data_IF_897343431296
#
_entry.id   IF_897343431296
#
_cell.length_a   1.000
_cell.length_b   1.000
_cell.length_c   1.000
_cell.angle_alpha   90.00
_cell.angle_beta   90.00
_cell.angle_gamma   90.00
#
_symmetry.space_group_name_H-M   'P 1'
#
loop_
_entity.id
_entity.type
_entity.pdbx_description
1 polymer ?
#
# COMPACT_ATOMS: atom_id res chain seq x y z
N UNK A 1 -7.93 13.88 -8.26
CA UNK A 1 -7.30 12.24 -8.25
C UNK A 1 -7.52 11.41 -7.15
N UNK A 2 -8.28 10.36 -7.05
CA UNK A 2 -8.16 9.37 -6.01
C UNK A 2 -7.09 9.35 -4.95
N UNK A 3 -6.75 9.36 -3.83
CA UNK A 3 -5.30 8.34 -3.48
C UNK A 3 -4.82 7.36 -3.77
N UNK A 4 -3.54 7.23 -4.08
CA UNK A 4 -3.00 5.59 -4.42
C UNK A 4 -3.64 4.83 -3.18
N UNK A 5 -3.67 3.43 -3.48
CA UNK A 5 -4.00 2.40 -2.37
C UNK A 5 -5.67 2.27 -2.15
N UNK A 6 -6.03 3.31 -1.93
CA UNK A 6 -7.34 3.13 -1.94
C UNK A 6 -8.60 2.16 -2.74
N UNK A 7 -8.04 1.68 -3.31
CA UNK A 7 -9.09 0.62 -3.78
C UNK A 7 -8.74 -1.26 -3.31
N UNK A 8 -10.11 -1.62 -2.93
CA UNK A 8 -9.50 -3.01 -2.13
C UNK A 8 -10.23 -4.20 -2.35
N UNK A 9 -9.42 -5.17 -3.26
CA UNK A 9 -9.76 -6.23 -3.17
C UNK A 9 -10.34 -7.38 -2.01
N UNK A 10 -11.28 -7.08 -2.41
CA UNK A 10 -12.26 -8.03 -1.38
C UNK A 10 -12.72 -9.96 -1.45
N UNK A 11 -11.58 -10.19 -1.66
CA UNK A 11 -11.64 -11.50 -1.71
C UNK A 11 -11.30 -12.48 -0.70
N UNK A 12 -11.88 -14.23 -0.76
CA UNK A 12 -11.44 -14.81 0.17
C UNK A 12 -9.40 -15.59 -0.03
N UNK A 13 -8.60 -15.52 0.95
CA UNK A 13 -7.38 -15.76 0.85
C UNK A 13 -6.07 -15.12 0.45
N UNK A 14 -6.57 -13.96 -0.17
CA UNK A 14 -5.61 -12.79 0.09
C UNK A 14 -5.11 -12.42 1.10
N UNK A 15 -3.72 -11.86 0.51
CA UNK A 15 -2.62 -11.48 1.87
C UNK A 15 -3.03 -9.72 1.64
N UNK A 16 -3.04 -9.01 2.40
CA UNK A 16 -3.01 -7.65 2.15
C UNK A 16 -1.84 -6.73 2.92
N UNK A 17 -1.36 -6.13 2.69
CA UNK A 17 -0.11 -4.94 3.39
C UNK A 17 -1.45 -4.22 3.99
N UNK A 18 -1.37 -3.73 5.10
CA UNK A 18 -2.64 -2.85 5.69
C UNK A 18 -1.72 -1.34 6.14
N UNK A 19 -1.96 -0.31 6.23
CA UNK A 19 -1.23 0.52 6.66
C UNK A 19 -2.36 2.13 7.15
N UNK A 20 -1.92 2.98 8.03
CA UNK A 20 -2.58 4.36 7.89
C UNK A 20 -1.29 5.04 9.13
N UNK A 21 -1.47 6.21 8.57
CA UNK A 21 -0.65 7.43 9.12
C UNK A 21 -1.24 8.08 9.96
N UNK A 22 -0.73 9.24 11.23
CA UNK A 22 -1.46 9.86 11.80
C UNK A 22 -1.60 11.33 10.89
N UNK A 23 -2.83 12.13 10.77
CA UNK A 23 -2.72 13.27 10.03
C UNK A 23 -1.74 14.47 10.60
N UNK A 24 -1.56 15.39 9.52
CA UNK A 24 -0.12 15.88 9.86
C UNK A 24 1.47 15.41 10.56
N UNK A 25 1.48 14.10 10.03
CA UNK A 25 2.51 13.57 10.31
C UNK A 25 2.46 13.20 12.01
N UNK A 26 1.31 13.05 12.62
CA UNK A 26 1.22 13.19 14.47
C UNK A 26 1.77 11.52 14.40
N UNK A 27 2.44 12.37 15.41
CA UNK A 27 2.49 10.74 16.27
C UNK A 27 1.27 10.27 16.88
N UNK A 28 1.21 9.11 16.32
CA UNK A 28 -0.13 8.26 17.51
C UNK A 28 0.13 7.34 18.60
N UNK A 29 1.38 7.35 18.86
CA UNK A 29 2.15 6.76 19.74
C UNK A 29 3.19 7.21 20.43
N UNK A 30 2.73 7.89 21.28
CA UNK A 30 3.39 8.83 22.22
C UNK A 30 4.28 8.15 23.55
N UNK A 31 3.72 7.69 24.11
CA UNK A 31 4.40 6.77 25.00
C UNK A 31 4.20 4.56 24.86
N UNK A 32 4.64 4.23 25.74
CA UNK A 32 4.45 2.33 25.82
C UNK A 32 3.26 2.16 25.90
N UNK A 33 2.06 2.78 26.92
CA UNK A 33 0.79 2.51 26.78
C UNK A 33 -0.12 2.91 25.52
N UNK A 34 0.55 3.69 24.75
CA UNK A 34 0.01 3.75 23.92
C UNK A 34 0.20 2.29 22.63
N UNK A 35 0.89 1.76 22.62
CA UNK A 35 1.56 1.02 21.85
C UNK A 35 1.14 -0.61 22.55
N UNK A 36 0.83 -0.50 23.61
CA UNK A 36 0.33 -2.14 24.64
C UNK A 36 -1.53 -1.80 24.32
N UNK A 37 -2.11 -0.63 24.16
CA UNK A 37 -3.43 -0.36 24.17
C UNK A 37 -3.71 -1.03 22.86
N UNK A 38 -3.09 -0.52 21.74
CA UNK A 38 -3.09 -0.88 20.56
C UNK A 38 -3.13 -2.05 20.07
N UNK A 39 -1.86 -2.93 20.71
CA UNK A 39 -1.71 -4.46 20.25
C UNK A 39 -2.81 -5.25 21.77
N UNK A 40 -3.33 -4.76 22.76
CA UNK A 40 -4.35 -5.23 23.20
C UNK A 40 -5.54 -5.41 22.78
N UNK A 41 -6.15 -4.54 21.59
CA UNK A 41 -7.30 -4.26 20.96
C UNK A 41 -6.88 -5.11 19.47
N UNK A 42 -5.98 -5.50 19.32
CA UNK A 42 -5.40 -6.64 18.25
C UNK A 42 -5.90 -7.91 18.94
N UNK A 43 -5.32 -8.25 20.31
CA UNK A 43 -5.54 -9.30 20.61
C UNK A 43 -6.90 -9.46 21.09
N UNK A 44 -7.59 -8.66 21.38
CA UNK A 44 -9.13 -8.79 21.35
C UNK A 44 -9.96 -8.96 20.39
N UNK A 45 -9.62 -8.33 19.50
CA UNK A 45 -10.22 -8.70 17.93
C UNK A 45 -9.69 -10.31 17.12
N UNK A 46 -9.00 -10.54 17.40
CA UNK A 46 -7.55 -12.04 16.90
C UNK A 46 -7.85 -13.09 17.58
N UNK A 47 -8.07 -12.71 19.14
CA UNK A 47 -8.48 -14.52 19.72
C UNK A 47 -9.66 -14.99 19.59
N UNK A 48 -9.32 -16.06 20.25
CA UNK A 48 -10.95 -17.18 20.22
C UNK A 48 -11.87 -16.44 20.75
N UNK A 49 -12.79 -15.89 20.99
CA UNK A 49 -13.77 -15.27 21.75
C UNK A 49 -14.30 -16.51 23.18
N UNK A 50 -14.76 -15.43 24.22
CA UNK A 50 -15.01 -16.44 25.20
C UNK A 50 -16.41 -17.27 25.26
N UNK A 51 -16.50 -18.59 25.83
CA UNK A 51 -17.55 -19.25 25.94
C UNK A 51 -18.84 -18.18 26.02
N UNK A 52 -20.08 -17.88 25.61
CA UNK A 52 -21.25 -16.77 25.42
C UNK A 52 -21.47 -17.36 27.01
N UNK A 53 -21.54 -18.82 27.75
CA UNK A 53 -22.30 -18.70 28.92
C UNK A 53 -21.50 -18.25 30.22
N UNK A 54 -20.01 -18.28 30.08
CA UNK A 54 -19.31 -17.74 30.34
C UNK A 54 -19.11 -16.30 31.23
N UNK A 55 -19.57 -15.57 30.12
CA UNK A 55 -19.67 -14.00 30.04
C UNK A 55 -21.31 -13.61 30.54
N UNK A 56 -22.43 -14.12 30.92
CA UNK A 56 -23.16 -14.38 31.87
C UNK A 56 -23.46 -13.21 32.69
N UNK A 57 -23.72 -12.17 32.86
CA UNK A 57 -23.57 -11.56 34.23
C UNK A 57 -25.26 -11.39 34.62
N UNK A 58 -24.81 -11.42 35.87
CA UNK A 58 -26.67 -11.41 36.63
C UNK A 58 -26.26 -9.59 37.32
N UNK A 59 -27.41 -8.69 36.72
CA UNK A 59 -27.33 -7.38 37.01
C UNK A 59 -28.92 -6.97 37.19
N UNK A 60 -29.15 -6.53 38.46
CA UNK A 60 -30.63 -6.12 39.07
C UNK A 60 -30.55 -4.69 38.51
N UNK A 61 -31.85 -4.46 38.06
CA UNK A 61 -32.37 -2.96 37.74
C UNK A 61 -34.06 -3.31 38.05
N UNK A 62 -33.64 -1.74 38.74
CA UNK A 62 -35.52 -1.87 39.96
C UNK A 62 -36.04 -3.28 40.45
N UNK A 63 -34.87 -3.53 41.22
CA UNK A 63 -35.36 -4.45 41.86
C UNK A 63 -35.46 -6.11 41.37
N UNK A 64 -35.21 -5.38 39.73
CA UNK A 64 -35.82 -7.05 39.27
C UNK A 64 -34.13 -7.69 39.02
N UNK A 65 -34.18 -9.19 38.48
CA UNK A 65 -32.65 -9.52 38.25
C UNK A 65 -32.92 -10.18 37.06
N UNK A 66 -31.96 -9.26 35.99
CA UNK A 66 -31.79 -9.62 34.79
C UNK A 66 -30.19 -10.59 34.84
N UNK A 67 -30.34 -11.92 33.59
CA UNK A 67 -29.00 -12.52 33.40
C UNK A 67 -29.18 -12.31 32.14
N UNK A 68 -28.22 -11.53 31.29
CA UNK A 68 -27.33 -11.39 30.40
C UNK A 68 -25.91 -11.23 30.01
N UNK A 69 -25.67 -11.72 28.58
CA UNK A 69 -24.65 -11.30 28.16
C UNK A 69 -24.26 -9.89 28.03
N UNK A 70 -23.40 -8.74 28.39
CA UNK A 70 -22.93 -7.66 28.14
C UNK A 70 -22.32 -7.36 26.84
N UNK A 71 -22.91 -6.27 26.14
CA UNK A 71 -22.17 -6.09 24.48
C UNK A 71 -20.63 -6.68 24.55
N UNK A 72 -20.64 -7.26 23.76
CA UNK A 72 -19.10 -7.80 23.61
C UNK A 72 -18.61 -7.12 22.63
N UNK A 73 -17.36 -6.32 22.01
CA UNK A 73 -16.25 -6.48 21.45
C UNK A 73 -16.49 -7.30 20.16
N UNK A 74 -16.60 -6.69 18.68
CA UNK A 74 -16.49 -7.24 17.69
C UNK A 74 -15.54 -8.21 18.00
N UNK A 75 -15.15 -9.74 17.00
CA UNK A 75 -14.56 -10.73 16.98
C UNK A 75 -13.82 -10.72 15.53
N UNK A 76 -13.01 -10.78 15.49
CA UNK A 76 -12.40 -11.64 14.18
C UNK A 76 -12.10 -12.93 14.01
N UNK A 77 -11.74 -13.54 15.13
CA UNK A 77 -10.97 -14.62 15.58
C UNK A 77 -11.28 -16.04 13.95
N UNK A 78 -10.35 -16.25 13.36
CA UNK A 78 -10.89 -17.36 12.20
C UNK A 78 -11.58 -16.42 10.77
N UNK A 79 -11.90 -15.19 11.15
CA UNK A 79 -11.62 -14.49 9.80
C UNK A 79 -11.01 -13.66 9.65
N UNK A 80 -10.10 -12.84 9.71
CA UNK A 80 -8.81 -12.35 9.66
C UNK A 80 -7.59 -12.91 10.25
N UNK A 81 -5.94 -13.19 9.79
CA UNK A 81 -5.27 -13.49 10.69
C UNK A 81 -4.01 -11.98 10.69
N UNK A 82 -3.39 -11.95 11.75
CA UNK A 82 -2.46 -11.26 11.50
C UNK A 82 -1.26 -11.71 11.37
N UNK A 83 -0.41 -11.82 10.08
CA UNK A 83 0.85 -12.98 9.80
C UNK A 83 2.24 -11.57 10.43
N UNK A 84 2.15 -10.39 10.10
CA UNK A 84 3.28 -9.65 11.11
C UNK A 84 2.80 -8.32 10.94
N UNK A 85 3.21 -7.40 12.17
CA UNK A 85 3.13 -6.00 11.96
C UNK A 85 4.44 -4.85 12.32
N UNK A 86 4.19 -4.00 12.19
CA UNK A 86 5.25 -2.71 12.73
C UNK A 86 4.61 -1.87 13.08
N UNK A 87 4.51 -1.21 13.90
CA UNK A 87 4.19 0.24 14.94
C UNK A 87 5.54 1.12 14.85
N UNK A 88 5.04 2.26 14.65
CA UNK A 88 6.24 3.24 14.05
C UNK A 88 5.54 4.67 14.72
N UNK A 89 6.20 5.52 15.48
CA UNK A 89 5.66 6.65 16.53
C UNK A 89 4.13 7.39 15.75
N UNK A 90 4.06 7.52 14.36
CA UNK A 90 3.42 8.01 13.51
C UNK A 90 2.48 7.44 12.42
N UNK A 91 2.84 6.23 12.34
CA UNK A 91 1.91 5.12 11.68
C UNK A 91 2.10 4.31 12.06
N UNK A 92 1.06 2.85 11.51
CA UNK A 92 1.24 1.65 11.58
C UNK A 92 1.23 0.75 10.53
N UNK A 93 1.89 -0.77 10.41
CA UNK A 93 1.73 -1.38 9.31
C UNK A 93 1.59 -2.70 9.80
N UNK A 94 0.37 -3.35 8.93
CA UNK A 94 0.16 -5.25 9.59
C UNK A 94 -0.14 -5.98 8.14
N UNK A 95 0.69 -6.79 8.46
CA UNK A 95 0.21 -7.62 6.69
C UNK A 95 -0.93 -8.73 7.57
N UNK A 96 -1.76 -8.88 6.93
CA UNK A 96 -3.54 -9.33 7.05
C UNK A 96 -3.24 -10.38 6.06
N UNK A 97 -4.25 -11.66 6.65
CA UNK A 97 -4.92 -12.78 5.59
C UNK A 97 -6.06 -12.50 5.77
N UNK A 98 -6.86 -12.29 4.78
CA UNK A 98 -8.99 -12.10 4.88
C UNK A 98 -8.90 -13.68 4.66
N UNK A 99 -9.80 -14.24 5.74
CA UNK A 99 -9.94 -15.60 5.79
C UNK A 99 -11.51 -15.49 5.48
N UNK A 100 -12.02 -14.84 5.45
CA UNK A 100 -13.75 -14.26 5.23
C UNK A 100 -14.08 -13.16 4.10
N UNK A 101 -14.17 -13.62 3.03
CA UNK A 101 -15.04 -12.31 2.54
C UNK A 101 -15.64 -10.68 3.25
N UNK A 102 -15.16 -9.86 3.22
CA UNK A 102 -15.61 -8.48 3.62
C UNK A 102 -14.82 -8.27 5.76
N UNK A 103 -14.08 -8.94 6.03
CA UNK A 103 -14.09 -9.55 7.30
C UNK A 103 -12.83 -8.13 7.69
N UNK A 104 -11.63 -8.15 6.57
CA UNK A 104 -10.52 -7.46 6.76
C UNK A 104 -11.16 -6.10 6.78
N UNK A 105 -12.30 -5.06 5.59
CA UNK A 105 -12.16 -3.89 6.14
C UNK A 105 -13.06 -3.52 7.52
N UNK A 106 -13.52 -4.44 7.76
CA UNK A 106 -14.29 -4.29 9.00
C UNK A 106 -13.69 -4.24 10.52
N UNK A 107 -12.68 -5.42 10.64
CA UNK A 107 -11.55 -5.69 10.92
C UNK A 107 -10.84 -4.16 11.58
N UNK A 108 -10.43 -3.42 10.47
CA UNK A 108 -9.30 -2.22 10.50
C UNK A 108 -10.30 -1.11 10.83
N UNK A 109 -11.42 -1.15 10.14
CA UNK A 109 -11.99 -0.33 10.83
C UNK A 109 -12.91 -0.09 12.16
N UNK A 110 -12.89 -1.38 12.87
CA UNK A 110 -13.12 -1.02 14.23
C UNK A 110 -11.64 -1.17 15.12
N UNK A 111 -10.68 -1.44 14.66
CA UNK A 111 -9.47 -1.06 15.13
C UNK A 111 -9.19 -0.06 14.88
N UNK A 112 -9.03 1.29 13.80
CA UNK A 112 -8.70 2.67 14.13
C UNK A 112 -10.11 3.05 14.85
N UNK A 113 -11.36 3.18 14.13
CA UNK A 113 -12.10 3.76 15.25
C UNK A 113 -11.52 4.01 16.86
N UNK A 114 -11.81 2.24 17.24
CA UNK A 114 -11.63 2.12 18.96
C UNK A 114 -10.42 2.67 19.19
N UNK A 115 -9.05 2.46 18.34
CA UNK A 115 -7.71 3.08 18.88
C UNK A 115 -8.21 4.58 18.89
N UNK A 116 -8.91 5.49 17.71
CA UNK A 116 -8.67 6.55 17.48
C UNK A 116 -9.75 7.45 19.26
N UNK A 117 -10.75 6.83 19.17
CA UNK A 117 -11.36 7.12 20.36
C UNK A 117 -10.75 7.07 22.28
N UNK A 118 -9.89 5.78 22.36
CA UNK A 118 -8.81 5.98 23.36
C UNK A 118 -8.25 6.72 23.49
N UNK A 119 -7.49 7.05 22.45
CA UNK A 119 -6.44 8.50 21.55
C UNK A 119 -6.82 9.87 22.23
N UNK A 120 -8.09 10.09 21.74
CA UNK A 120 -8.55 11.11 21.70
C UNK A 120 -8.98 11.37 23.24
N UNK A 121 -9.92 10.67 24.07
CA UNK A 121 -9.83 10.75 25.60
C UNK A 121 -8.91 10.63 26.57
N UNK A 122 -7.52 10.32 25.96
CA UNK A 122 -6.32 10.22 27.09
C UNK A 122 -5.84 11.33 27.01
N UNK A 123 -5.14 11.92 25.54
CA UNK A 123 -4.76 13.49 25.37
C UNK A 123 -6.08 14.35 25.27
N UNK A 124 -7.31 14.46 25.70
CA UNK A 124 -8.35 15.37 25.76
C UNK A 124 -8.35 16.16 24.10
N UNK A 125 -8.16 15.18 23.15
CA UNK A 125 -8.32 15.98 21.34
C UNK A 125 -10.01 15.56 20.96
N UNK A 126 -10.10 15.99 20.08
CA UNK A 126 -11.43 15.99 19.15
C UNK A 126 -10.87 15.51 17.41
N UNK A 127 -11.94 15.18 16.71
CA UNK A 127 -11.29 15.12 15.32
C UNK A 127 -10.19 13.86 14.99
N UNK A 128 -10.44 13.54 14.35
CA UNK A 128 -10.13 13.00 12.85
C UNK A 128 -8.37 12.30 13.79
N UNK A 129 -8.05 11.30 14.03
CA UNK A 129 -6.42 10.67 14.18
C UNK A 129 -5.64 10.53 13.12
N UNK A 130 -6.24 9.47 11.85
CA UNK A 130 -5.38 8.95 11.24
C UNK A 130 -5.71 10.00 9.66
N UNK A 131 -5.18 10.08 9.01
CA UNK A 131 -5.25 10.67 7.74
C UNK A 131 -6.23 10.00 6.28
N UNK A 132 -7.46 10.03 6.82
CA UNK A 132 -8.40 9.39 6.43
C UNK A 132 -8.48 7.73 6.31
N UNK A 133 -9.21 6.97 5.44
CA UNK A 133 -9.41 5.74 5.36
C UNK A 133 -7.92 4.81 5.01
N UNK A 134 -7.68 4.12 5.89
CA UNK A 134 -6.46 2.94 5.46
C UNK A 134 -6.06 2.50 4.16
N UNK A 135 -5.15 2.39 4.06
CA UNK A 135 -4.56 1.83 2.81
C UNK A 135 -4.25 0.74 2.18
N UNK A 136 -4.43 0.09 1.31
CA UNK A 136 -4.45 -1.52 1.36
C UNK A 136 -3.27 -1.74 -0.28
N UNK A 137 -2.96 -2.46 -0.21
CA UNK A 137 -1.82 -2.75 -0.89
C UNK A 137 -2.08 -4.86 -0.96
N UNK A 138 -3.11 -5.22 -1.82
CA UNK A 138 -3.19 -6.86 -2.12
C UNK A 138 -1.98 -7.51 -2.95
N UNK A 139 -1.34 -8.19 -1.96
CA UNK A 139 -0.38 -9.18 -2.75
C UNK A 139 -0.99 -10.48 -3.51
N UNK A 140 -1.15 -10.34 -4.51
CA UNK A 140 -1.91 -11.57 -5.85
C UNK A 140 -1.16 -12.43 -5.75
N UNK A 141 -1.17 -13.50 -6.37
CA UNK A 141 -0.41 -14.61 -7.22
C UNK A 141 0.94 -15.10 -6.93
N UNK A 142 1.48 -14.53 -5.84
CA UNK A 142 3.01 -15.47 -5.39
C UNK A 142 3.17 -15.33 -3.77
N UNK A 143 2.92 -15.75 -2.95
CA UNK A 143 3.19 -16.12 -1.32
C UNK A 143 4.22 -16.18 -1.34
N UNK A 144 5.92 -16.16 -2.15
CA UNK A 144 6.88 -16.28 -1.85
C UNK A 144 7.35 -15.10 -2.16
N UNK A 145 6.47 -13.96 -2.13
CA UNK A 145 6.85 -12.72 -1.61
C UNK A 145 6.56 -11.93 -0.49
N UNK A 146 5.72 -13.04 0.60
CA UNK A 146 5.44 -12.70 1.67
C UNK A 146 6.78 -12.56 2.67
N UNK A 147 7.58 -13.12 2.42
CA UNK A 147 9.12 -13.65 3.35
C UNK A 147 9.72 -11.86 3.28
N UNK A 148 9.72 -11.15 1.77
CA UNK A 148 10.61 -10.16 1.94
C UNK A 148 9.30 -8.92 2.14
N UNK A 149 8.01 -9.01 1.84
CA UNK A 149 7.20 -7.97 2.93
C UNK A 149 7.32 -7.56 4.48
N UNK A 150 7.52 -9.29 4.87
CA UNK A 150 7.80 -9.58 6.42
C UNK A 150 9.33 -8.60 6.95
N UNK A 151 9.82 -8.99 6.08
CA UNK A 151 11.60 -7.91 6.21
C UNK A 151 11.44 -6.56 6.25
N UNK A 152 10.53 -6.07 5.27
CA UNK A 152 10.26 -4.63 5.03
C UNK A 152 9.67 -4.15 6.30
N UNK A 153 8.97 -4.63 7.06
CA UNK A 153 7.94 -4.81 8.12
C UNK A 153 8.92 -4.64 9.45
N UNK A 154 10.15 -5.75 9.77
CA UNK A 154 10.55 -6.25 10.63
C UNK A 154 11.85 -5.81 10.68
N UNK A 155 12.45 -4.65 9.76
CA UNK A 155 13.46 -3.76 9.79
C UNK A 155 13.53 -2.59 10.35
N UNK A 156 12.66 -2.32 11.16
CA UNK A 156 12.28 -1.31 11.64
C UNK A 156 12.56 -1.27 13.22
N UNK A 157 13.50 -0.88 13.62
CA UNK A 157 13.60 -0.62 15.57
C UNK A 157 12.64 0.02 15.94
N UNK A 158 11.77 -0.96 16.43
CA UNK A 158 10.09 -0.77 17.13
C UNK A 158 9.61 -1.80 17.54
N UNK A 159 8.04 -1.55 17.79
CA UNK A 159 7.03 -2.56 18.43
C UNK A 159 6.49 -3.54 16.76
N UNK A 160 7.08 -4.54 16.97
CA UNK A 160 7.04 -5.26 15.38
C UNK A 160 6.81 -6.63 15.75
N UNK A 161 5.93 -7.38 15.20
CA UNK A 161 6.53 -9.12 15.22
C UNK A 161 7.48 -9.70 15.53
N UNK A 162 8.92 -8.96 15.02
CA UNK A 162 10.02 -9.97 14.72
C UNK A 162 10.35 -11.02 16.49
N UNK A 163 9.82 -10.52 16.96
CA UNK A 163 10.25 -11.23 18.44
C UNK A 163 9.34 -12.84 17.90
N UNK A 164 8.24 -12.54 17.75
CA UNK A 164 7.54 -13.80 17.62
C UNK A 164 8.32 -14.83 16.56
N UNK A 165 9.16 -14.45 15.13
CA UNK A 165 9.52 -15.06 14.53
C UNK A 165 11.31 -15.56 15.14
N UNK A 166 11.42 -15.14 16.05
CA UNK A 166 12.79 -15.34 16.46
C UNK A 166 12.55 -16.35 17.69
N UNK A 167 10.91 -16.83 18.26
CA UNK A 167 10.30 -17.78 18.99
C UNK A 167 10.98 -17.07 20.84
N UNK A 168 11.41 -15.62 20.29
CA UNK A 168 11.69 -14.68 21.60
C UNK A 168 10.39 -14.61 22.59
N UNK A 169 9.10 -14.66 21.52
CA UNK A 169 8.10 -14.50 22.24
C UNK A 169 6.73 -15.34 21.76
N UNK A 170 5.61 -15.39 22.54
CA UNK A 170 4.51 -16.72 22.36
C UNK A 170 3.46 -15.42 22.24
N UNK A 171 3.27 -15.18 20.84
CA UNK A 171 1.98 -14.22 20.75
C UNK A 171 1.01 -15.22 20.05
N UNK A 172 -0.64 -16.13 20.63
CA UNK A 172 -1.45 -17.17 19.55
C UNK A 172 -1.91 -16.23 18.17
N UNK A 173 -2.06 -14.83 18.75
CA UNK A 173 -2.76 -14.21 18.19
C UNK A 173 -2.19 -13.75 16.47
N UNK A 174 -0.89 -14.42 17.01
CA UNK A 174 -0.13 -13.44 15.26
C UNK A 174 0.69 -15.21 14.67
N UNK A 175 0.25 -15.15 13.55
CA UNK A 175 0.52 -15.91 12.89
C UNK A 175 1.76 -16.31 12.11
N UNK A 176 2.94 -15.67 12.76
CA UNK A 176 4.38 -16.19 12.56
C UNK A 176 4.58 -17.63 11.27
N UNK A 177 3.81 -18.75 11.93
CA UNK A 177 4.39 -19.79 11.66
C UNK A 177 3.99 -19.98 9.51
N UNK A 178 3.01 -18.91 9.13
CA UNK A 178 2.77 -18.82 8.10
C UNK A 178 3.82 -18.64 7.01
N UNK A 179 4.64 -17.86 7.75
CA UNK A 179 5.67 -17.08 6.77
C UNK A 179 7.07 -18.26 7.08
N UNK A 180 7.61 -18.88 8.55
CA UNK A 180 8.19 -19.67 8.96
C UNK A 180 8.21 -21.15 8.37
N UNK A 181 6.87 -21.76 7.82
CA UNK A 181 7.09 -22.39 6.93
C UNK A 181 7.62 -22.87 5.57
N UNK A 182 8.04 -21.28 4.94
CA UNK A 182 8.95 -21.18 3.84
C UNK A 182 10.13 -21.48 4.00
N UNK A 183 10.56 -21.33 5.76
CA UNK A 183 11.77 -21.13 6.27
C UNK A 183 12.15 -23.20 6.84
N UNK A 184 11.07 -23.59 6.27
CA UNK A 184 11.11 -24.85 7.02
C UNK A 184 10.95 -25.01 9.02
N UNK A 185 10.51 -23.82 9.16
CA UNK A 185 10.14 -24.12 10.82
C UNK A 185 11.79 -23.49 11.47
N UNK A 186 12.67 -23.04 10.64
CA UNK A 186 13.32 -22.78 11.02
C UNK A 186 14.08 -21.23 11.52
N UNK A 187 13.96 -20.50 12.56
CA UNK A 187 14.13 -19.38 13.12
C UNK A 187 15.44 -18.77 12.64
N UNK A 188 16.33 -19.32 12.70
CA UNK A 188 17.75 -19.00 12.29
C UNK A 188 17.98 -18.60 10.64
N UNK A 189 17.29 -19.54 9.76
CA UNK A 189 17.12 -19.34 8.48
C UNK A 189 16.27 -18.19 8.59
N UNK A 190 15.47 -17.74 9.07
CA UNK A 190 14.64 -16.38 8.89
C UNK A 190 15.40 -15.40 9.57
N UNK A 191 16.60 -15.45 10.21
CA UNK A 191 17.21 -14.52 10.87
C UNK A 191 18.47 -14.55 9.88
N UNK A 192 18.82 -15.09 9.50
CA UNK A 192 19.78 -14.97 8.30
C UNK A 192 19.21 -14.11 7.26
N UNK A 193 17.94 -14.33 6.72
CA UNK A 193 17.28 -13.80 5.26
C UNK A 193 16.52 -12.82 6.09
N UNK A 194 16.93 -12.14 7.12
CA UNK A 194 16.79 -10.76 7.86
C UNK A 194 17.79 -10.18 7.85
N UNK A 195 18.94 -10.67 8.02
CA UNK A 195 20.11 -9.70 8.23
C UNK A 195 20.64 -9.94 6.73
N UNK A 196 21.10 -10.77 6.16
CA UNK A 196 22.02 -10.72 4.91
C UNK A 196 21.60 -11.04 3.54
N UNK A 197 19.91 -11.21 4.00
CA UNK A 197 19.27 -11.35 2.24
C UNK A 197 19.79 -9.91 1.57
N UNK A 198 20.07 -10.34 -0.07
CA UNK A 198 20.17 -8.76 -0.66
C UNK A 198 19.06 -9.50 -1.68
N UNK A 199 18.23 -8.15 -1.94
CA UNK A 199 17.35 -8.00 -3.06
C UNK A 199 17.80 -8.31 -4.38
N UNK A 200 17.33 -8.96 -5.20
CA UNK A 200 17.00 -8.68 -6.95
C UNK A 200 16.30 -7.54 -7.25
N UNK A 201 16.56 -7.15 -8.61
CA UNK A 201 15.70 -6.79 -9.07
C UNK A 201 14.23 -6.76 -8.85
N UNK A 202 13.59 -7.58 -9.09
CA UNK A 202 12.50 -7.93 -8.52
C UNK A 202 11.66 -8.10 -7.77
N UNK A 203 12.65 -7.89 -6.66
CA UNK A 203 12.23 -8.30 -5.28
C UNK A 203 12.33 -6.57 -4.88
N UNK A 204 13.59 -6.21 -5.31
CA UNK A 204 13.42 -4.49 -5.35
C UNK A 204 12.09 -3.76 -5.43
N UNK A 205 11.76 -4.15 -6.65
CA UNK A 205 10.68 -3.40 -7.65
C UNK A 205 9.54 -3.58 -7.03
N UNK A 206 8.98 -4.87 -6.76
CA UNK A 206 8.14 -5.58 -5.60
C UNK A 206 8.12 -4.77 -4.02
N UNK A 207 9.29 -4.36 -3.45
CA UNK A 207 9.05 -3.94 -2.22
C UNK A 207 8.79 -2.03 -2.47
N UNK A 208 9.22 -1.67 -3.15
CA UNK A 208 9.08 -0.27 -4.21
C UNK A 208 7.96 0.22 -4.30
N UNK A 209 7.05 -1.31 -5.18
CA UNK A 209 5.82 -0.98 -5.48
C UNK A 209 5.09 -0.90 -3.98
N UNK A 210 5.45 -1.54 -3.03
CA UNK A 210 4.96 -1.80 -1.30
C UNK A 210 4.93 -0.19 -0.62
N UNK A 211 6.16 0.34 -0.88
CA UNK A 211 6.85 1.52 -0.27
C UNK A 211 6.36 2.76 -0.41
N UNK A 212 5.31 3.68 0.89
CA UNK A 212 4.82 4.34 0.39
C UNK A 212 5.50 6.03 0.88
N UNK A 213 6.01 6.72 -0.50
CA UNK A 213 6.64 8.22 -0.62
C UNK A 213 8.00 8.30 0.46
N UNK A 214 8.61 8.79 -0.06
CA UNK A 214 9.74 9.30 0.30
C UNK A 214 9.73 10.05 2.24
N UNK A 215 8.86 10.02 2.89
CA UNK A 215 8.58 9.77 4.31
C UNK A 215 9.16 8.54 4.93
N UNK A 216 9.31 7.50 4.10
CA UNK A 216 9.95 6.25 4.61
C UNK A 216 11.49 6.36 4.69
N UNK A 217 12.07 7.78 4.30
CA UNK A 217 13.67 8.04 4.36
C UNK A 217 14.29 7.49 6.00
N UNK A 218 13.35 6.95 6.78
CA UNK A 218 13.77 6.12 8.02
C UNK A 218 14.75 4.92 7.49
N UNK A 219 14.27 4.33 6.20
CA UNK A 219 14.88 3.29 6.08
C UNK A 219 16.35 2.94 5.02
N UNK A 220 16.70 4.29 4.33
CA UNK A 220 17.47 4.16 3.55
C UNK A 220 18.79 4.82 4.14
N UNK A 221 18.52 5.70 4.88
CA UNK A 221 19.65 6.78 6.01
C UNK A 221 20.42 6.05 6.95
N UNK A 222 20.21 4.42 7.01
CA UNK A 222 21.28 3.72 7.97
C UNK A 222 22.06 3.21 7.16
N UNK A 223 22.22 2.85 5.83
CA UNK A 223 23.25 1.87 5.30
C UNK A 223 24.19 2.75 5.21
N UNK A 224 24.40 4.22 5.52
CA UNK A 224 25.88 4.89 4.93
C UNK A 224 26.25 5.53 6.15
N UNK A 225 25.51 5.27 7.62
CA UNK A 225 26.07 6.09 8.74
C UNK A 225 26.60 4.97 9.55
N UNK A 226 26.76 3.77 9.52
CA UNK A 226 27.36 2.91 10.87
C UNK A 226 28.57 2.66 10.68
N UNK A 227 29.72 3.08 10.51
CA UNK A 227 31.12 2.63 10.71
C UNK A 227 31.68 3.60 11.89
N UNK A 228 31.45 3.77 12.90
CA UNK A 228 31.54 4.85 13.96
C UNK A 228 30.94 4.39 15.86
N UNK A 229 31.56 3.66 16.09
CA UNK A 229 31.61 3.55 17.79
C UNK A 229 30.96 3.68 18.64
N UNK A 230 29.59 3.51 19.35
CA UNK A 230 28.93 3.56 20.55
C UNK A 230 29.78 2.84 21.61
N UNK A 231 30.55 3.96 22.37
CA UNK A 231 30.99 3.43 23.78
C UNK A 231 30.21 4.20 24.53
N UNK A 232 29.68 3.23 25.91
CA UNK A 232 28.84 3.42 26.50
C UNK A 232 29.36 4.06 27.56
N UNK A 233 29.03 5.69 28.19
CA UNK A 233 29.49 5.57 29.28
C UNK A 233 28.00 6.13 30.42
N UNK A 234 27.97 5.67 31.59
CA UNK A 234 26.71 5.38 32.46
C UNK A 234 26.60 6.95 33.04
N UNK A 235 26.05 7.58 33.89
CA UNK A 235 25.74 8.06 35.19
C UNK A 235 25.69 9.57 35.18
N UNK A 236 24.01 10.30 35.97
CA UNK A 236 24.18 10.82 37.33
C UNK A 236 24.57 12.59 36.61
N UNK A 237 23.11 13.11 36.17
CA UNK A 237 22.75 13.68 37.73
C UNK A 237 21.75 15.45 37.42
N UNK A 238 20.44 15.41 38.05
CA UNK A 238 19.42 16.26 37.80
C UNK A 238 20.43 17.77 38.32
N UNK A 239 19.43 18.68 37.76
CA UNK A 239 18.70 19.69 38.52
C UNK A 239 18.14 21.04 38.05
N UNK A 240 17.27 21.69 38.15
CA UNK A 240 15.83 22.33 36.90
C UNK A 240 16.70 24.09 37.14
N UNK A 241 16.00 24.70 36.76
CA UNK A 241 15.84 26.44 37.22
C UNK A 241 14.57 26.91 36.46
N UNK A 242 14.12 27.81 37.28
CA UNK A 242 12.62 28.68 37.56
C UNK A 242 13.21 29.58 37.61
N UNK A 243 12.16 30.67 36.67
CA UNK A 243 11.99 32.10 36.63
C UNK A 243 10.89 32.59 35.44
N UNK A 244 9.85 32.62 35.63
CA UNK A 244 9.32 33.75 36.61
C UNK A 244 9.42 35.21 35.62
N UNK A 245 8.15 35.79 35.10
CA UNK A 245 7.39 36.51 35.19
C UNK A 245 7.23 37.68 34.16
N UNK A 246 5.62 37.45 34.14
CA UNK A 246 4.60 38.55 33.96
C UNK A 246 5.10 40.10 32.73
N UNK A 247 4.34 40.28 31.88
CA UNK A 247 2.69 40.75 31.83
C UNK A 247 2.31 41.21 30.78
N UNK A 248 1.41 42.09 30.46
CA UNK A 248 0.63 42.99 29.54
C UNK A 248 0.64 42.69 27.63
N UNK A 249 -0.22 43.19 26.84
CA UNK A 249 -1.50 43.52 27.20
C UNK A 249 -2.65 43.88 26.04
N UNK A 250 -3.95 43.23 26.07
CA UNK A 250 -4.64 43.41 25.31
C UNK A 250 -5.10 44.99 24.43
N UNK A 251 -5.13 45.01 22.96
CA UNK A 251 -5.73 46.06 22.70
C UNK A 251 -5.62 45.93 21.21
N UNK A 252 -6.34 44.88 20.24
CA UNK A 252 -6.64 45.29 18.82
C UNK A 252 -7.36 44.37 18.23
N UNK A 253 -9.04 44.71 18.91
CA UNK A 253 -10.35 44.53 17.91
C UNK A 253 -10.92 45.73 17.68
N UNK A 254 -11.60 45.91 16.16
CA UNK A 254 -12.02 47.33 15.85
C UNK A 254 -11.06 48.15 15.11
N UNK A 255 -11.35 47.73 13.56
CA UNK A 255 -11.44 49.27 12.67
C UNK A 255 -11.12 48.37 11.06
N UNK A 256 -12.38 47.48 10.94
CA UNK A 256 -13.19 47.28 9.89
C UNK A 256 -14.49 47.64 9.57
N UNK A 257 -14.09 49.09 9.10
CA UNK A 257 -15.15 49.75 8.40
C UNK A 257 -14.69 51.17 7.48
N UNK A 258 -14.68 51.48 6.41
CA UNK A 258 -15.09 52.84 5.72
C UNK A 258 -13.73 53.14 4.94
N UNK A 259 -14.46 53.55 3.62
CA UNK A 259 -13.38 53.92 2.35
C UNK A 259 -13.27 52.61 1.04
N UNK A 260 -14.43 51.95 0.10
CA UNK A 260 -15.18 52.77 -0.56
C UNK A 260 -13.73 53.48 -1.54
N UNK A 261 -14.40 52.93 -2.94
CA UNK A 261 -14.07 53.56 -4.39
C UNK A 261 -13.30 52.24 -5.08
N UNK A 262 -13.87 51.73 -6.60
CA UNK A 262 -14.47 51.59 -7.37
C UNK A 262 -13.82 51.91 -8.49
N UNK A 263 -13.98 51.11 -9.46
CA UNK A 263 -13.86 51.54 -11.02
C UNK A 263 -11.81 50.96 -11.29
N UNK A 264 -11.46 49.84 -12.30
CA UNK A 264 -11.91 50.13 -13.72
C UNK A 264 -11.35 49.13 -14.78
N UNK A 265 -12.26 48.96 -15.63
CA UNK A 265 -12.41 47.77 -16.84
C UNK A 265 -11.06 48.21 -17.70
N UNK A 266 -10.07 47.04 -18.34
CA UNK A 266 -9.52 47.02 -19.44
C UNK A 266 -10.25 45.91 -20.46
N UNK A 267 -10.92 45.88 -21.34
CA UNK A 267 -10.53 45.04 -22.72
C UNK A 267 -9.72 44.01 -23.02
N UNK A 268 -10.23 43.21 -23.65
CA UNK A 268 -9.82 42.18 -24.80
C UNK A 268 -8.89 42.53 -26.21
N UNK A 269 -7.96 42.17 -26.43
CA UNK A 269 -7.92 42.01 -28.18
C UNK A 269 -7.33 40.80 -28.44
N UNK A 270 -7.58 40.22 -29.70
CA UNK A 270 -7.05 39.09 -30.45
C UNK A 270 -6.00 39.09 -31.12
N UNK A 271 -5.21 38.37 -31.46
CA UNK A 271 -4.19 37.79 -33.07
C UNK A 271 -3.42 38.12 -33.66
N UNK A 272 -2.91 37.71 -34.30
CA UNK A 272 -2.70 36.04 -35.07
C UNK A 272 -1.20 35.79 -35.91
N UNK A 273 -0.49 34.72 -35.49
CA UNK A 273 0.01 33.75 -36.75
C UNK A 273 1.89 34.56 -37.69
N UNK A 274 2.33 33.38 -37.17
CA UNK A 274 2.64 32.78 -38.80
C UNK A 274 3.32 31.56 -38.24
N UNK A 275 3.42 30.74 -39.61
CA UNK A 275 4.01 29.78 -40.26
C UNK A 275 5.79 30.25 -40.62
N UNK A 276 6.75 28.81 -40.76
CA UNK A 276 6.51 28.53 -42.28
C UNK A 276 6.83 26.70 -42.26
N UNK A 277 6.73 26.40 -43.35
CA UNK A 277 7.31 25.14 -43.87
C UNK A 277 8.29 25.44 -44.77
N UNK A 278 8.33 24.29 -45.50
CA UNK A 278 8.85 23.04 -45.80
C UNK A 278 10.62 22.66 -46.56
N UNK A 279 11.30 21.26 -46.24
CA UNK A 279 11.55 20.31 -47.06
C UNK A 279 13.00 20.69 -47.43
N UNK A 280 14.03 19.55 -47.45
CA UNK A 280 14.50 18.94 -48.56
C UNK A 280 15.43 17.17 -48.01
N UNK A 281 15.19 16.13 -48.60
CA UNK A 281 15.60 14.84 -48.63
C UNK A 281 17.18 14.87 -48.98
N UNK A 282 17.52 13.60 -47.94
CA UNK A 282 18.56 13.23 -48.88
C UNK A 282 18.88 11.71 -48.30
N UNK A 283 18.91 10.87 -49.08
CA UNK A 283 18.90 9.40 -48.98
C UNK A 283 21.05 9.10 -48.92
N UNK A 284 20.40 8.06 -47.95
CA UNK A 284 22.20 7.73 -47.94
C UNK A 284 21.62 6.15 -47.26
N UNK A 285 22.13 5.07 -48.30
CA UNK A 285 21.86 3.63 -48.22
C UNK A 285 23.29 3.54 -47.01
N UNK A 286 22.73 2.67 -46.14
CA UNK A 286 23.63 1.60 -45.48
C UNK A 286 23.51 0.26 -45.27
N UNK A 287 23.94 -0.75 -45.25
CA UNK A 287 24.35 -2.05 -45.24
C UNK A 287 23.53 -2.94 -43.88
N UNK A 288 22.46 -3.56 -44.62
CA UNK A 288 22.17 -4.92 -43.88
C UNK A 288 23.32 -5.76 -43.22
N UNK A 289 23.01 -5.66 -41.72
CA UNK A 289 23.90 -6.48 -41.03
C UNK A 289 23.06 -8.13 -40.67
N UNK A 290 23.18 -9.53 -40.88
CA UNK A 290 22.81 -10.43 -40.76
C UNK A 290 22.33 -10.99 -39.53
N UNK A 291 20.74 -11.08 -39.53
CA UNK A 291 19.87 -11.13 -38.71
C UNK A 291 20.14 -12.30 -37.95
N UNK A 292 20.44 -11.69 -36.17
CA UNK A 292 21.08 -12.68 -35.33
C UNK A 292 19.30 -13.27 -35.03
N UNK A 293 19.06 -14.47 -35.38
CA UNK A 293 17.98 -15.22 -34.71
C UNK A 293 17.49 -14.84 -33.50
N UNK A 294 16.68 -13.87 -32.76
CA UNK A 294 16.18 -13.61 -31.15
C UNK A 294 15.08 -14.23 -31.77
N UNK A 295 14.83 -14.89 -30.12
CA UNK A 295 13.48 -15.67 -29.89
C UNK A 295 12.56 -14.80 -30.12
N UNK A 296 11.41 -15.29 -31.51
CA UNK A 296 10.25 -14.79 -31.38
C UNK A 296 9.38 -14.87 -30.53
N UNK A 297 8.84 -13.84 -29.65
CA UNK A 297 7.93 -14.03 -29.00
C UNK A 297 6.72 -13.83 -29.36
N UNK A 298 5.66 -14.62 -29.25
CA UNK A 298 4.56 -15.17 -29.45
C UNK A 298 3.20 -14.38 -28.53
N UNK A 299 2.55 -13.04 -28.76
CA UNK A 299 1.42 -12.51 -28.49
C UNK A 299 0.08 -13.26 -28.70
N UNK A 300 -0.85 -13.99 -27.66
CA UNK A 300 -2.04 -14.47 -27.99
C UNK A 300 -3.20 -13.38 -27.79
N UNK A 301 -4.07 -12.93 -28.69
CA UNK A 301 -4.73 -12.25 -28.01
C UNK A 301 -6.14 -13.26 -27.39
N UNK A 302 -6.42 -11.64 -26.46
CA UNK A 302 -7.59 -12.77 -25.63
C UNK A 302 -8.60 -11.67 -25.32
N UNK A 303 -10.27 -12.32 -25.58
CA UNK A 303 -11.10 -11.39 -25.37
C UNK A 303 -12.38 -12.21 -24.24
N UNK A 304 -12.03 -11.80 -23.33
CA UNK A 304 -12.74 -11.70 -22.26
C UNK A 304 -14.11 -11.36 -22.55
N UNK A 305 -15.43 -11.90 -23.31
CA UNK A 305 -16.54 -11.85 -22.98
C UNK A 305 -17.53 -13.06 -22.86
N UNK A 306 -18.17 -13.10 -21.85
CA UNK A 306 -19.20 -14.41 -21.33
C UNK A 306 -20.27 -14.53 -22.52
N UNK A 307 -20.10 -14.42 -23.70
CA UNK A 307 -21.18 -14.65 -24.56
C UNK A 307 -19.89 -15.07 -25.67
N UNK A 308 -19.54 -16.36 -26.35
CA UNK A 308 -19.17 -16.80 -27.46
C UNK A 308 -20.33 -16.35 -28.47
N UNK A 309 -20.37 -15.36 -28.84
CA UNK A 309 -20.39 -15.74 -30.33
C UNK A 309 -19.15 -15.44 -31.15
N UNK A 310 -19.15 -16.18 -32.36
CA UNK A 310 -17.96 -16.58 -33.03
C UNK A 310 -17.38 -14.96 -33.83
N UNK A 311 -17.59 -14.25 -33.74
CA UNK A 311 -17.89 -12.81 -33.81
C UNK A 311 -16.91 -11.65 -32.62
N UNK A 312 -16.46 -11.76 -32.33
CA UNK A 312 -15.65 -10.48 -31.17
C UNK A 312 -14.58 -10.71 -32.07
N UNK A 313 -14.15 -9.43 -31.75
CA UNK A 313 -12.59 -9.08 -32.85
C UNK A 313 -12.24 -7.59 -32.05
N UNK A 314 -10.91 -7.56 -31.44
CA UNK A 314 -10.20 -6.69 -31.33
C UNK A 314 -9.93 -5.62 -32.31
N UNK A 315 -9.78 -4.42 -32.59
CA UNK A 315 -8.62 -3.92 -33.57
C UNK A 315 -7.77 -3.26 -33.75
N UNK A 316 -6.96 -4.06 -34.71
CA UNK A 316 -5.02 -3.15 -34.84
C UNK A 316 -5.26 -2.03 -35.63
N UNK A 317 -4.33 -1.50 -35.08
CA UNK A 317 -4.40 0.27 -35.51
C UNK A 317 -2.87 0.56 -35.91
N UNK A 318 -3.35 1.73 -36.29
CA UNK A 318 -1.76 2.28 -37.10
C UNK A 318 -0.81 2.96 -35.98
N UNK A 319 -1.88 3.76 -34.99
CA UNK A 319 -0.84 4.19 -33.85
C UNK A 319 -1.39 3.65 -32.59
N UNK A 320 -0.72 3.35 -31.45
CA UNK A 320 -1.40 3.34 -30.07
C UNK A 320 -2.21 4.09 -29.59
N UNK A 321 -3.38 4.53 -29.63
CA UNK A 321 -4.16 5.41 -29.57
C UNK A 321 -5.83 4.23 -30.51
N UNK A 322 -7.24 4.66 -29.32
CA UNK A 322 -8.63 4.34 -29.94
C UNK A 322 -8.89 5.14 -31.19
N UNK A 323 -7.67 6.42 -31.11
CA UNK A 323 -8.68 7.28 -32.02
C UNK A 323 -7.98 6.77 -33.89
N UNK A 324 -7.00 6.59 -33.44
CA UNK A 324 -6.24 6.05 -34.62
C UNK A 324 -6.93 5.21 -35.71
N UNK A 325 -6.77 5.53 -36.90
CA UNK A 325 -6.82 4.35 -38.18
C UNK A 325 -6.71 2.73 -37.63
N UNK A 326 -7.72 2.03 -38.50
CA UNK A 326 -7.81 0.50 -37.90
C UNK A 326 -7.03 -0.50 -39.66
N UNK A 327 -6.03 -0.50 -39.17
CA UNK A 327 -5.42 -1.23 -40.04
C UNK A 327 -5.56 -3.13 -40.10
N UNK A 328 -6.17 -3.71 -39.19
CA UNK A 328 -6.95 -5.03 -39.19
C UNK A 328 -7.74 -5.26 -38.16
N UNK A 329 -8.05 -6.61 -37.50
CA UNK A 329 -9.01 -6.91 -36.54
C UNK A 329 -8.39 -8.57 -36.40
N UNK A 330 -8.15 -8.53 -35.09
CA UNK A 330 -7.94 -9.84 -34.01
C UNK A 330 -8.55 -10.50 -33.65
N UNK A 331 -9.17 -11.90 -33.87
CA UNK A 331 -9.60 -12.91 -33.16
C UNK A 331 -9.64 -13.14 -31.49
N UNK A 332 -10.09 -13.61 -30.59
CA UNK A 332 -9.45 -14.60 -29.69
C UNK A 332 -8.56 -15.68 -30.27
N UNK A 333 -7.53 -16.14 -29.97
CA UNK A 333 -6.98 -16.66 -30.22
C UNK A 333 -5.76 -16.57 -30.99
N UNK A 334 -6.05 -15.27 -31.77
CA UNK A 334 -4.90 -15.04 -32.86
C UNK A 334 -3.71 -14.71 -32.34
N UNK A 335 -2.63 -15.42 -33.16
CA UNK A 335 -0.95 -15.41 -32.63
C UNK A 335 -0.17 -14.38 -33.38
N UNK A 336 0.36 -13.07 -32.47
CA UNK A 336 1.02 -12.23 -33.83
C UNK A 336 2.89 -12.17 -33.33
N UNK A 337 3.67 -11.38 -33.67
CA UNK A 337 4.88 -11.49 -33.17
C UNK A 337 4.75 -10.23 -32.80
N UNK A 338 5.49 -9.83 -31.76
CA UNK A 338 5.85 -9.05 -30.68
C UNK A 338 7.05 -8.30 -31.15
N UNK A 339 6.50 -6.98 -31.43
CA UNK A 339 7.67 -5.98 -32.03
C UNK A 339 8.25 -5.52 -30.60
N UNK A 340 7.16 -4.38 -30.14
CA UNK A 340 7.21 -3.07 -28.69
C UNK A 340 6.25 -3.17 -28.30
N UNK A 341 6.24 -2.32 -26.82
CA UNK A 341 4.88 -2.19 -25.90
C UNK A 341 5.29 -0.54 -25.89
N UNK A 342 4.21 0.01 -26.34
CA UNK A 342 4.10 1.62 -25.72
C UNK A 342 2.74 1.82 -24.70
N UNK A 343 2.75 2.83 -24.00
CA UNK A 343 1.54 3.08 -23.19
C UNK A 343 0.39 2.43 -23.21
N UNK A 344 0.84 1.11 -22.65
CA UNK A 344 -0.50 0.30 -22.58
C UNK A 344 -1.26 -0.40 -24.19
N UNK A 345 -0.02 -0.55 -25.21
CA UNK A 345 -0.25 -1.22 -26.63
C UNK A 345 0.94 -1.61 -26.86
N UNK A 346 0.68 -3.44 -27.68
CA UNK A 346 1.54 -3.76 -28.09
C UNK A 346 1.55 -3.76 -29.77
N UNK A 347 2.72 -3.44 -30.15
CA UNK A 347 2.92 -3.28 -31.60
C UNK A 347 3.24 -4.86 -31.79
N UNK A 348 2.75 -5.25 -32.46
CA UNK A 348 2.43 -6.83 -33.52
C UNK A 348 2.93 -6.65 -34.83
N UNK A 349 3.93 -7.46 -35.50
CA UNK A 349 4.22 -7.87 -36.75
C UNK A 349 2.82 -8.54 -37.57
N UNK A 350 2.41 -8.00 -38.62
CA UNK A 350 1.12 -8.42 -39.37
C UNK A 350 1.96 -9.74 -40.73
N UNK A 351 1.28 -10.04 -41.09
CA UNK A 351 1.28 -11.24 -42.35
C UNK A 351 1.62 -10.17 -43.83
N UNK A 352 1.44 -9.37 -44.01
CA UNK A 352 2.02 -7.82 -44.74
C UNK A 352 3.33 -7.54 -44.97
N UNK A 353 3.78 -7.79 -43.66
CA UNK A 353 5.38 -7.02 -43.17
C UNK A 353 4.92 -6.00 -42.53
N UNK A 354 3.89 -5.84 -42.40
CA UNK A 354 3.55 -4.17 -41.61
C UNK A 354 3.52 -4.35 -40.43
N UNK A 355 3.77 -3.21 -39.71
CA UNK A 355 3.18 -3.38 -37.69
C UNK A 355 2.40 -2.71 -37.48
N UNK A 356 1.43 -2.95 -36.55
CA UNK A 356 0.08 -2.27 -35.84
C UNK A 356 -0.13 -2.52 -35.11
N UNK A 357 -0.51 -2.03 -33.59
CA UNK A 357 -0.83 -1.94 -32.37
C UNK A 357 -2.28 -2.37 -32.21
N UNK A 358 -2.11 -3.14 -30.58
CA UNK A 358 -3.23 -4.01 -30.49
C UNK A 358 -3.06 -3.46 -28.71
N UNK A 359 -4.26 -3.35 -28.08
CA UNK A 359 -4.65 -2.67 -26.61
C UNK A 359 -4.24 -3.98 -25.63
N UNK A 360 -3.17 -3.61 -25.03
CA UNK A 360 -2.68 -4.67 -24.22
C UNK A 360 -3.58 -5.56 -22.87
N UNK A 361 -5.09 -4.91 -23.06
CA UNK A 361 -5.95 -5.56 -22.32
C UNK A 361 -6.63 -6.86 -23.22
N UNK A 362 -6.10 -7.05 -24.35
CA UNK A 362 -6.45 -8.33 -25.16
C UNK A 362 -5.36 -8.78 -25.41
N UNK A 363 -3.93 -8.68 -24.98
CA UNK A 363 -2.78 -9.82 -25.38
C UNK A 363 -2.82 -10.45 -23.59
N UNK A 364 -2.67 -11.84 -24.20
CA UNK A 364 -1.58 -12.58 -23.20
C UNK A 364 -0.23 -12.71 -23.69
N UNK A 365 0.57 -12.60 -23.04
CA UNK A 365 1.94 -13.46 -22.66
C UNK A 365 1.86 -14.69 -23.03
N UNK A 366 2.45 -15.33 -23.63
CA UNK A 366 3.35 -17.03 -23.81
C UNK A 366 4.38 -16.55 -23.42
N UNK A 367 5.52 -16.81 -22.51
CA UNK A 367 6.40 -16.75 -21.81
C UNK A 367 7.13 -18.37 -22.48
N UNK A 368 8.06 -17.48 -23.96
CA UNK A 368 8.64 -18.97 -24.24
C UNK A 368 9.23 -20.04 -23.59
N UNK A 369 8.75 -20.89 -22.76
CA UNK A 369 9.08 -21.91 -22.13
C UNK A 369 10.11 -22.63 -23.11
N UNK A 370 11.33 -22.72 -22.70
CA UNK A 370 12.54 -23.40 -22.83
C UNK A 370 13.87 -23.25 -22.26
#
# INVERSE_FOLDING_TARGET
MPAKNLFRVDEEGIYSHIYNKGIEQRVIFNDKEDYEVFLSYLKDYLIAPRDPDSVKKVFKVHGRTFRGTPHQPKNYFNKVELIAYSLMPNHFHLLLHQKTRGSLENFIKSLCTRYSMNYNKKYQRTGALFEGPYKSITIQGNENFLPYLTRFLHHTDGYSSYPEYLGKRSTPWVKSQAILALFKMNTDAYKYFMEEHKYDQREKEFIDGIIFNNDTECLESRDLASSGDLHLNPGLKSRPKVFGFMAASILALLLLTTLGIRNIQISAVRSPQSLPAPQVLSETEEVKPTEVIKPKVILTVKIDDASASSSAYVNIREEPSTDSAKLGKARDGDAFEFVSKDQGWYEVRLDNGLTGFISEKYIIEKGANN
#
